data_IF_337655367758
#
_entry.id   IF_337655367758
#
_cell.length_a   1.000
_cell.length_b   1.000
_cell.length_c   1.000
_cell.angle_alpha   90.00
_cell.angle_beta   90.00
_cell.angle_gamma   90.00
#
_symmetry.space_group_name_H-M   'P 1'
#
loop_
_entity.id
_entity.type
_entity.pdbx_description
1 polymer ?
#
# COMPACT_ATOMS: atom_id res chain seq x y z
N UNK A 1 -1.47 -5.69 18.41
CA UNK A 1 -0.60 -6.77 19.15
C UNK A 1 -0.39 -7.09 20.42
N UNK A 2 0.05 -5.62 21.08
CA UNK A 2 0.77 -5.54 22.36
C UNK A 2 -0.52 -5.41 23.63
N UNK A 3 -1.62 -5.37 22.41
CA UNK A 3 -3.02 -5.22 23.16
C UNK A 3 -3.76 -6.35 22.92
N UNK A 4 -3.72 -6.85 22.34
CA UNK A 4 -4.33 -8.73 21.70
C UNK A 4 -3.72 -9.74 22.45
N UNK A 5 -1.92 -9.57 22.73
CA UNK A 5 -1.91 -10.92 23.12
C UNK A 5 -1.20 -10.44 25.10
N UNK A 6 -1.98 -10.02 25.63
CA UNK A 6 -1.76 -10.14 27.19
C UNK A 6 -0.13 -10.66 27.26
N UNK A 7 1.12 -9.71 28.12
CA UNK A 7 2.16 -10.54 28.50
C UNK A 7 3.45 -11.20 27.13
N UNK A 8 3.15 -10.24 26.00
CA UNK A 8 3.79 -10.13 24.92
C UNK A 8 5.04 -9.46 24.94
N UNK A 9 6.37 -9.99 25.33
CA UNK A 9 7.05 -9.36 25.03
C UNK A 9 7.91 -8.33 24.22
N UNK A 10 8.78 -7.38 24.46
CA UNK A 10 9.57 -6.43 23.10
C UNK A 10 10.39 -7.42 22.14
N UNK A 11 10.85 -8.46 23.09
CA UNK A 11 11.63 -9.59 22.43
C UNK A 11 10.68 -9.97 21.22
N UNK A 12 9.96 -11.09 22.06
CA UNK A 12 9.10 -11.42 21.53
C UNK A 12 8.03 -11.51 19.98
N UNK A 13 7.74 -10.13 20.14
CA UNK A 13 6.85 -9.48 19.36
C UNK A 13 8.50 -9.02 18.25
N UNK A 14 9.35 -8.83 18.30
CA UNK A 14 10.63 -8.33 17.29
C UNK A 14 10.43 -9.68 16.44
N UNK A 15 10.75 -10.76 17.44
CA UNK A 15 11.12 -12.31 16.99
C UNK A 15 9.93 -12.46 16.05
N UNK A 16 8.42 -12.17 16.44
CA UNK A 16 7.44 -12.33 15.27
C UNK A 16 7.09 -11.42 13.94
N UNK A 17 7.54 -10.50 14.01
CA UNK A 17 8.06 -9.71 13.29
C UNK A 17 8.98 -10.21 12.49
N UNK A 18 10.34 -10.48 12.46
CA UNK A 18 11.12 -10.92 11.39
C UNK A 18 10.90 -12.24 10.99
N UNK A 19 10.32 -13.23 11.74
CA UNK A 19 9.52 -14.46 11.33
C UNK A 19 8.66 -14.23 10.36
N UNK A 20 7.60 -13.23 10.59
CA UNK A 20 6.71 -13.34 9.44
C UNK A 20 6.90 -12.71 7.93
N UNK A 21 8.33 -12.02 8.04
CA UNK A 21 8.89 -11.41 6.64
C UNK A 21 9.96 -12.52 6.19
N UNK A 22 10.27 -13.62 7.21
CA UNK A 22 11.09 -14.53 6.30
C UNK A 22 10.17 -15.36 5.80
N UNK A 23 8.83 -16.02 6.81
CA UNK A 23 7.90 -16.84 5.63
C UNK A 23 7.46 -16.04 4.71
N UNK A 24 7.28 -14.79 4.70
CA UNK A 24 6.17 -14.35 3.70
C UNK A 24 6.97 -14.53 2.08
N UNK A 25 8.08 -14.73 1.98
CA UNK A 25 8.53 -14.98 0.93
C UNK A 25 8.32 -16.44 0.38
N UNK A 26 8.27 -17.37 1.48
CA UNK A 26 8.06 -18.67 1.16
C UNK A 26 6.41 -18.69 0.76
N UNK A 27 5.18 -18.01 1.20
CA UNK A 27 4.24 -17.97 1.16
C UNK A 27 3.54 -17.40 -0.18
N UNK A 28 4.52 -16.62 -1.50
CA UNK A 28 4.14 -15.70 -2.15
C UNK A 28 3.30 -16.45 -2.87
N UNK A 29 3.39 -17.43 -3.51
CA UNK A 29 2.40 -18.42 -4.55
C UNK A 29 0.76 -18.44 -4.01
N UNK A 30 0.41 -18.22 -2.47
CA UNK A 30 -0.63 -18.55 -1.87
C UNK A 30 -1.25 -16.73 -2.27
N UNK A 31 -0.38 -15.80 -3.05
CA UNK A 31 -0.92 -14.41 -2.99
C UNK A 31 -1.91 -14.47 -4.39
N UNK A 32 -2.59 -13.57 -4.62
CA UNK A 32 -4.12 -13.41 -5.86
C UNK A 32 -3.71 -11.83 -6.11
N UNK A 33 -3.93 -11.18 -7.02
CA UNK A 33 -3.91 -10.27 -7.51
C UNK A 33 -5.24 -9.72 -7.38
N UNK A 34 -5.67 -8.66 -6.62
CA UNK A 34 -6.84 -8.18 -6.77
C UNK A 34 -7.50 -7.96 -8.15
N UNK A 35 -8.14 -8.81 -8.88
CA UNK A 35 -8.51 -7.88 -9.88
C UNK A 35 -8.80 -6.96 -10.49
N UNK A 36 -9.68 -6.43 -9.85
CA UNK A 36 -10.40 -5.32 -10.10
C UNK A 36 -9.32 -3.98 -10.14
N UNK A 37 -8.73 -4.17 -9.02
CA UNK A 37 -7.32 -3.35 -9.09
C UNK A 37 -6.51 -3.13 -10.18
N UNK A 38 -5.96 -4.58 -10.57
CA UNK A 38 -4.74 -5.03 -11.39
C UNK A 38 -5.64 -4.06 -12.84
N UNK A 39 -7.21 -4.25 -13.03
CA UNK A 39 -7.67 -4.16 -14.68
C UNK A 39 -7.37 -2.37 -14.61
N UNK A 40 -8.08 -2.06 -13.24
CA UNK A 40 -7.51 -0.04 -13.62
C UNK A 40 -5.96 0.00 -13.91
N UNK A 41 -5.06 -0.48 -12.87
CA UNK A 41 -3.83 -0.18 -13.09
C UNK A 41 -3.31 -0.48 -14.80
N UNK A 42 -3.67 -1.70 -15.03
CA UNK A 42 -3.59 -1.86 -16.52
C UNK A 42 -3.93 -0.96 -17.35
N UNK A 43 -5.04 -0.53 -17.43
CA UNK A 43 -6.03 0.31 -17.94
C UNK A 43 -5.50 1.67 -18.00
N UNK A 44 -4.59 2.43 -16.99
CA UNK A 44 -4.53 3.71 -16.57
C UNK A 44 -3.04 3.63 -16.29
N UNK A 45 -2.32 2.85 -16.75
CA UNK A 45 -0.86 3.25 -16.52
C UNK A 45 -0.35 3.55 -18.16
N UNK A 46 -0.95 3.67 -19.16
CA UNK A 46 -0.58 3.70 -20.79
C UNK A 46 -0.99 5.39 -20.79
N UNK A 47 -1.55 6.07 -19.79
CA UNK A 47 -2.33 7.13 -19.69
C UNK A 47 -1.94 8.26 -18.22
N UNK A 48 -2.18 7.85 -17.34
CA UNK A 48 -1.52 8.34 -16.22
C UNK A 48 -0.43 7.99 -15.65
N UNK A 49 -0.25 9.23 -14.56
CA UNK A 49 0.73 8.68 -13.86
C UNK A 49 0.51 7.51 -12.60
N UNK A 50 1.01 6.07 -12.32
CA UNK A 50 0.23 5.25 -11.45
C UNK A 50 1.52 4.98 -10.38
N UNK A 51 0.78 5.07 -8.96
CA UNK A 51 1.61 5.21 -8.24
C UNK A 51 1.25 4.52 -6.73
N UNK A 52 1.78 3.32 -6.51
CA UNK A 52 1.67 2.58 -5.48
C UNK A 52 2.14 3.72 -4.12
N UNK A 53 0.86 3.48 -3.43
CA UNK A 53 1.28 4.06 -2.03
C UNK A 53 0.81 3.31 -0.73
N UNK A 54 1.59 2.34 0.14
CA UNK A 54 1.28 0.95 0.73
C UNK A 54 2.12 1.38 2.20
N UNK A 55 1.33 1.34 3.13
CA UNK A 55 1.75 0.88 4.44
C UNK A 55 2.86 -0.55 4.96
N UNK A 56 3.39 -1.06 3.75
CA UNK A 56 4.16 -2.05 3.46
C UNK A 56 5.52 -1.57 3.36
N UNK A 57 6.23 -2.36 4.40
CA UNK A 57 7.72 -2.27 3.97
C UNK A 57 8.52 -2.41 2.88
N UNK A 58 9.45 -1.69 2.42
CA UNK A 58 9.71 -1.57 1.49
C UNK A 58 10.05 -3.34 0.52
N UNK A 59 10.64 -3.45 1.56
CA UNK A 59 11.47 -5.35 0.71
C UNK A 59 10.37 -6.25 0.41
N UNK A 60 9.43 -6.19 1.45
CA UNK A 60 7.88 -7.26 1.22
C UNK A 60 7.19 -6.24 -0.13
N UNK A 61 6.99 -5.28 -0.22
CA UNK A 61 6.38 -5.06 -1.50
C UNK A 61 7.16 -5.27 -2.77
N UNK A 62 8.14 -4.64 -2.19
CA UNK A 62 8.98 -5.13 -3.76
C UNK A 62 9.19 -6.79 -4.51
N UNK A 63 9.10 -7.32 -3.34
CA UNK A 63 9.62 -9.09 -3.43
C UNK A 63 7.73 -9.52 -4.45
N UNK A 64 6.35 -8.55 -3.46
CA UNK A 64 5.75 -8.96 -3.73
C UNK A 64 5.03 -8.61 -5.41
N UNK A 65 5.44 -7.42 -5.77
CA UNK A 65 5.57 -6.61 -6.76
C UNK A 65 6.53 -8.15 -8.22
N UNK A 66 7.32 -8.23 -7.43
CA UNK A 66 8.29 -8.99 -9.17
C UNK A 66 7.35 -10.24 -9.01
N UNK A 67 7.06 -11.00 -7.93
CA UNK A 67 6.12 -11.82 -8.32
C UNK A 67 4.99 -11.96 -9.28
N UNK A 68 4.42 -10.92 -8.93
CA UNK A 68 3.35 -10.49 -9.97
C UNK A 68 3.42 -9.55 -11.00
N UNK A 69 4.95 -9.82 -11.25
CA UNK A 69 5.21 -9.13 -12.62
C UNK A 69 4.67 -7.22 -12.85
N UNK A 70 4.60 -6.92 -11.58
CA UNK A 70 3.93 -5.20 -11.43
C UNK A 70 5.09 -4.47 -11.11
N UNK A 71 6.16 -4.79 -11.19
CA UNK A 71 7.35 -3.93 -10.34
C UNK A 71 7.35 -2.71 -11.69
N UNK A 72 7.14 -2.59 -12.72
CA UNK A 72 7.19 -1.34 -13.82
C UNK A 72 6.00 -0.95 -14.38
N UNK A 73 4.56 -1.46 -13.62
CA UNK A 73 3.25 -1.12 -13.58
C UNK A 73 3.19 0.46 -13.14
N UNK A 74 4.24 1.05 -12.06
CA UNK A 74 3.86 2.07 -11.28
C UNK A 74 5.14 2.91 -11.39
N UNK A 75 4.65 4.01 -12.07
CA UNK A 75 5.90 5.31 -12.01
C UNK A 75 6.18 5.62 -10.77
N UNK A 76 5.77 5.77 -9.50
CA UNK A 76 6.45 5.84 -8.38
C UNK A 76 5.83 4.92 -7.08
N UNK A 77 6.47 4.53 -6.30
CA UNK A 77 6.30 3.92 -4.93
C UNK A 77 6.25 4.93 -3.92
N UNK A 78 5.33 4.51 -2.90
CA UNK A 78 5.43 4.83 -1.61
C UNK A 78 5.32 3.83 -0.63
N UNK A 79 6.22 3.80 0.10
CA UNK A 79 6.05 2.07 1.16
C UNK A 79 6.04 3.27 2.70
N UNK A 80 6.34 2.32 3.89
CA UNK A 80 6.13 2.70 4.68
C UNK A 80 6.81 3.73 5.40
N UNK A 81 6.33 5.10 5.66
CA UNK A 81 7.29 5.97 6.21
C UNK A 81 6.66 6.06 7.83
N UNK A 82 7.49 7.14 8.29
CA UNK A 82 6.69 7.34 9.61
C UNK A 82 5.62 8.52 9.71
N UNK A 83 5.66 9.25 8.34
CA UNK A 83 4.01 10.16 8.19
C UNK A 83 3.16 9.16 8.65
N UNK A 84 2.19 9.34 9.95
CA UNK A 84 0.49 8.63 9.44
C UNK A 84 0.13 8.60 8.43
N UNK A 85 0.08 9.46 7.55
CA UNK A 85 -0.76 9.16 6.41
C UNK A 85 -0.02 9.35 5.39
N UNK A 86 0.01 7.85 4.61
CA UNK A 86 0.74 7.55 3.18
C UNK A 86 0.37 8.47 1.95
N UNK A 87 -0.71 9.00 2.27
CA UNK A 87 -1.21 9.83 1.36
C UNK A 87 -0.87 11.17 0.73
N UNK A 88 -0.75 12.15 2.25
CA UNK A 88 -0.46 13.40 2.14
C UNK A 88 1.60 12.98 1.65
N UNK A 89 2.03 12.08 2.09
CA UNK A 89 3.55 11.81 1.81
C UNK A 89 3.81 11.69 0.35
N UNK A 90 2.87 10.83 -0.09
CA UNK A 90 2.99 10.84 -2.04
C UNK A 90 2.70 12.21 -2.89
N UNK A 91 1.35 12.79 -1.99
CA UNK A 91 0.31 14.24 -2.65
C UNK A 91 1.97 14.85 -2.46
N UNK A 92 2.29 15.52 -1.49
CA UNK A 92 3.41 16.31 -1.40
C UNK A 92 4.83 15.98 -1.93
N UNK A 93 4.96 14.91 -1.78
CA UNK A 93 6.42 14.35 -2.84
C UNK A 93 6.02 14.56 -4.13
N UNK A 94 4.63 14.55 -5.09
CA UNK A 94 4.83 14.57 -6.25
C UNK A 94 4.36 15.91 -6.54
N UNK A 95 4.61 17.10 -5.28
CA UNK A 95 3.84 18.26 -5.86
C UNK A 95 1.95 18.22 -6.45
N UNK A 96 1.45 16.91 -6.75
CA UNK A 96 -0.02 16.82 -7.23
C UNK A 96 -1.07 17.59 -6.54
N UNK A 97 -1.99 17.78 -7.21
CA UNK A 97 -3.31 18.50 -6.82
C UNK A 97 -4.14 17.34 -6.04
N UNK A 98 -4.62 16.96 -5.02
CA UNK A 98 -5.86 15.95 -3.88
C UNK A 98 -6.85 16.12 -5.46
N UNK A 99 -7.12 16.72 -6.02
CA UNK A 99 -8.41 16.60 -6.85
C UNK A 99 -8.37 16.06 -7.75
N UNK A 100 -7.06 15.47 -8.48
CA UNK A 100 -6.90 15.00 -9.67
C UNK A 100 -6.14 13.91 -9.55
N UNK A 101 -6.29 12.89 -7.91
CA UNK A 101 -6.22 11.68 -7.79
C UNK A 101 -7.13 10.99 -7.11
N UNK A 102 -7.16 9.75 -7.84
CA UNK A 102 -8.29 8.91 -7.99
C UNK A 102 -7.34 7.68 -7.05
N UNK A 103 -8.37 6.88 -6.00
CA UNK A 103 -7.42 6.29 -4.97
C UNK A 103 -8.20 4.85 -5.15
N UNK A 104 -7.36 3.92 -5.17
CA UNK A 104 -8.39 2.75 -4.61
C UNK A 104 -7.78 2.08 -3.73
N UNK A 105 -8.42 1.43 -2.88
CA UNK A 105 -7.84 1.19 -1.15
C UNK A 105 -9.09 0.16 -0.95
N UNK A 106 -8.34 -0.77 -0.01
CA UNK A 106 -9.78 -1.92 0.60
C UNK A 106 -9.78 -1.56 2.09
N UNK A 107 -9.91 -0.96 2.63
CA UNK A 107 -9.63 -0.60 3.78
C UNK A 107 -10.23 1.10 4.55
N UNK A 108 -11.34 0.96 5.14
CA UNK A 108 -12.31 2.17 5.13
C UNK A 108 -11.52 3.45 6.09
N UNK A 109 -10.36 2.77 6.82
CA UNK A 109 -9.89 3.84 7.78
C UNK A 109 -8.75 4.53 6.86
N UNK A 110 -8.61 3.95 5.92
CA UNK A 110 -7.23 4.49 4.49
C UNK A 110 -8.10 5.55 4.08
N UNK A 111 -9.45 5.25 3.49
CA UNK A 111 -9.81 5.96 2.72
C UNK A 111 -10.49 7.27 3.34
N UNK A 112 -10.64 7.24 4.90
CA UNK A 112 -10.68 8.02 5.42
C UNK A 112 -9.27 9.25 5.93
N UNK A 113 -8.17 8.42 5.34
CA UNK A 113 -6.53 8.92 5.37
C UNK A 113 -6.57 9.82 4.38
N UNK A 114 -6.97 9.32 3.42
CA UNK A 114 -7.19 9.78 1.73
C UNK A 114 -8.39 11.18 1.87
N UNK A 115 -9.02 10.96 2.10
CA UNK A 115 -10.44 11.81 2.73
C UNK A 115 -9.33 13.21 2.99
N UNK A 116 -8.97 13.09 4.66
CA UNK A 116 -8.23 13.71 5.37
C UNK A 116 -6.89 14.79 4.62
N UNK A 117 -6.34 13.78 3.30
CA UNK A 117 -5.08 14.37 2.18
C UNK A 117 -6.06 15.61 1.69
N UNK A 118 -7.38 15.67 1.56
CA UNK A 118 -8.09 16.60 0.43
C UNK A 118 -8.15 15.82 -0.46
N UNK A 119 -8.40 14.66 -0.94
CA UNK A 119 -8.94 13.67 -2.25
C UNK A 119 -10.47 13.88 -1.97
N UNK A 120 -11.00 13.94 -2.86
CA UNK A 120 -12.24 14.19 -2.97
C UNK A 120 -12.85 12.48 -2.77
N UNK A 121 -14.18 12.77 -2.21
CA UNK A 121 -14.89 11.37 -1.68
C UNK A 121 -14.91 10.98 -2.98
N UNK A 122 -15.67 11.40 -4.34
CA UNK A 122 -16.04 11.08 -5.91
C UNK A 122 -15.00 10.20 -6.53
N UNK A 123 -13.79 10.63 -5.88
CA UNK A 123 -12.45 10.14 -6.95
C UNK A 123 -11.72 8.85 -5.66
N UNK A 124 -12.85 7.86 -4.75
CA UNK A 124 -12.50 6.79 -3.95
C UNK A 124 -12.75 5.93 -4.51
N UNK A 125 -12.47 4.72 -4.74
CA UNK A 125 -12.93 3.51 -4.88
C UNK A 125 -13.13 2.24 -3.84
N UNK A 126 -13.63 2.18 -3.15
CA UNK A 126 -13.19 0.54 -2.06
C UNK A 126 -13.29 -0.40 -2.93
N UNK A 127 -12.22 -1.40 -2.77
CA UNK A 127 -11.79 -2.60 -3.51
C UNK A 127 -12.31 -3.87 -2.51
#
# INVERSE_FOLDING_TARGET
MKRIIPGLSEREFKKIVILKEEFYKEYLCETSLNITAYRALNKYSKKNKTVLVTNSRKERAIVTLNYHNLTDSFSHKFFKSDTENKYINAINSLSISPEKVIVFENEKQELLMALRSGIPKKNMILL
#
